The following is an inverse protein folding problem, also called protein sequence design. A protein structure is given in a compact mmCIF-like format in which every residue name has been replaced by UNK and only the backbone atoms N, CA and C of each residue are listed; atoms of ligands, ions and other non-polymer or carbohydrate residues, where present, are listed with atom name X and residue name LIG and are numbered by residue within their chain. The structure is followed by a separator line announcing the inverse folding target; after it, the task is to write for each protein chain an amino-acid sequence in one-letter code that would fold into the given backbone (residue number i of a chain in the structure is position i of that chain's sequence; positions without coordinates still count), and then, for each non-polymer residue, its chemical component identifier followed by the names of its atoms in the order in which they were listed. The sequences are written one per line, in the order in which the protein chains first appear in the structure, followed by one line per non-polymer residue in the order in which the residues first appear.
data_IF_166388237945
#
_entry.id   IF_166388237945
#
_cell.length_a   1.000
_cell.length_b   1.000
_cell.length_c   1.000
_cell.angle_alpha   90.00
_cell.angle_beta   90.00
_cell.angle_gamma   90.00
#
_symmetry.space_group_name_H-M   'P 1'
#
loop_
_entity.id
_entity.type
_entity.pdbx_description
1 polymer ?
#
# COMPACT_ATOMS: atom_id res chain seq x y z
N UNK A 1 11.16 14.90 22.56
CA UNK A 1 9.94 14.89 22.58
C UNK A 1 9.14 15.77 21.87
N UNK A 2 9.00 16.95 22.42
CA UNK A 2 8.15 18.37 22.03
C UNK A 2 7.76 18.06 20.95
N UNK A 3 9.07 18.07 19.90
CA UNK A 3 8.86 18.42 18.43
C UNK A 3 7.66 17.09 17.16
N UNK A 4 8.45 16.33 17.72
CA UNK A 4 7.36 15.15 17.72
C UNK A 4 6.27 15.23 17.74
N UNK A 5 5.30 15.06 18.57
CA UNK A 5 3.88 15.41 19.47
C UNK A 5 3.81 16.49 18.90
N UNK A 6 4.28 17.79 18.65
CA UNK A 6 3.99 19.01 17.77
C UNK A 6 3.53 18.05 16.50
N UNK A 7 4.33 18.00 15.75
CA UNK A 7 4.77 16.82 14.57
C UNK A 7 3.12 16.17 14.04
N UNK A 8 2.86 15.17 15.12
CA UNK A 8 1.23 14.56 14.89
C UNK A 8 0.72 15.37 15.06
N UNK A 9 0.62 16.22 16.33
CA UNK A 9 -0.35 17.16 16.17
C UNK A 9 -1.12 17.71 14.96
N UNK A 10 -0.38 18.43 14.32
CA UNK A 10 -0.68 19.24 13.51
C UNK A 10 -0.89 18.45 12.21
N UNK A 11 -0.21 17.41 11.81
CA UNK A 11 -0.38 15.79 11.06
C UNK A 11 -1.78 15.66 10.74
N UNK A 12 -2.68 15.37 11.94
CA UNK A 12 -3.37 15.00 11.82
C UNK A 12 -4.64 15.74 11.71
N UNK A 13 -4.57 17.35 11.89
CA UNK A 13 -5.66 17.87 10.66
C UNK A 13 -5.46 18.21 9.53
N UNK A 14 -4.18 17.36 8.84
CA UNK A 14 -4.62 16.98 7.76
C UNK A 14 -4.89 15.48 6.97
N UNK A 15 -5.23 14.88 7.98
CA UNK A 15 -5.91 13.49 7.62
C UNK A 15 -7.08 13.54 7.16
N UNK A 16 -8.20 14.48 7.49
CA UNK A 16 -9.54 14.64 6.97
C UNK A 16 -9.73 14.98 5.13
N UNK A 17 -8.48 15.82 4.72
CA UNK A 17 -8.05 15.96 3.14
C UNK A 17 -7.44 14.91 2.70
N UNK A 18 -6.68 14.46 3.66
CA UNK A 18 -5.95 12.92 2.72
C UNK A 18 -7.05 11.85 2.84
N UNK A 19 -8.14 11.67 3.51
CA UNK A 19 -9.17 10.94 3.17
C UNK A 19 -9.48 11.23 2.20
N UNK A 20 -10.67 12.38 2.37
CA UNK A 20 -11.20 13.45 0.64
C UNK A 20 -10.07 13.12 -0.24
N UNK A 21 -8.86 13.16 -0.30
CA UNK A 21 -8.24 12.85 -1.71
C UNK A 21 -8.57 11.41 -1.95
N UNK A 22 -7.83 10.66 -1.04
CA UNK A 22 -8.08 9.51 -1.68
C UNK A 22 -9.18 8.49 -1.86
N UNK A 23 -10.49 9.20 -1.25
CA UNK A 23 -11.49 9.06 -1.89
C UNK A 23 -12.09 9.15 -3.59
N UNK A 24 -11.83 10.62 -3.55
CA UNK A 24 -11.88 11.32 -4.54
C UNK A 24 -11.05 10.53 -6.04
N UNK A 25 -9.75 10.33 -5.49
CA UNK A 25 -8.78 9.53 -6.58
C UNK A 25 -9.14 8.15 -6.93
N UNK A 26 -10.24 6.94 -5.75
CA UNK A 26 -10.82 6.47 -5.93
C UNK A 26 -11.55 6.21 -7.35
N UNK A 27 -12.86 7.31 -7.11
CA UNK A 27 -13.86 7.52 -7.81
C UNK A 27 -13.49 7.75 -9.33
N UNK A 28 -12.27 8.90 -9.62
CA UNK A 28 -11.84 8.54 -10.67
C UNK A 28 -10.97 8.02 -11.00
N UNK A 29 -10.26 7.37 -10.54
CA UNK A 29 -9.60 5.79 -11.04
C UNK A 29 -10.63 5.07 -11.90
N UNK A 30 -11.56 4.49 -10.81
CA UNK A 30 -13.14 3.59 -10.87
C UNK A 30 -13.21 4.12 -12.63
N UNK A 31 -13.44 5.51 -12.24
CA UNK A 31 -14.26 6.28 -13.96
C UNK A 31 -13.56 5.66 -15.08
N UNK A 32 -11.88 5.41 -14.87
CA UNK A 32 -10.87 5.12 -15.97
C UNK A 32 -9.62 6.55 -15.90
N UNK A 33 -10.38 7.50 -15.16
CA UNK A 33 -9.76 8.78 -14.91
C UNK A 33 -8.20 9.12 -14.23
N UNK A 34 -6.96 8.41 -14.19
CA UNK A 34 -6.01 8.31 -13.32
C UNK A 34 -4.70 9.26 -13.71
N UNK A 35 -5.14 10.18 -15.06
CA UNK A 35 -3.80 11.00 -15.10
C UNK A 35 -4.15 12.12 -14.16
N UNK A 36 -5.49 12.74 -13.93
CA UNK A 36 -5.83 13.76 -13.45
C UNK A 36 -5.26 13.64 -11.40
N UNK A 37 -5.87 13.09 -10.81
CA UNK A 37 -5.20 12.36 -9.83
C UNK A 37 -4.04 12.69 -9.41
N UNK A 38 -2.83 11.73 -10.59
CA UNK A 38 -1.79 12.33 -10.89
C UNK A 38 -0.84 13.14 -10.82
N UNK A 39 -1.71 14.30 -11.25
CA UNK A 39 -1.45 15.58 -11.49
C UNK A 39 -1.62 16.78 -10.36
N UNK A 40 -2.72 16.54 -9.51
CA UNK A 40 -2.77 17.23 -8.28
C UNK A 40 -1.72 16.75 -7.52
N UNK A 41 -1.42 15.55 -7.51
CA UNK A 41 -0.80 14.84 -6.15
C UNK A 41 0.56 15.58 -6.54
N UNK A 42 1.33 15.55 -7.69
CA UNK A 42 2.62 16.33 -8.48
C UNK A 42 2.50 17.43 -7.79
N UNK A 43 1.07 18.56 -8.58
CA UNK A 43 1.44 20.00 -7.72
C UNK A 43 1.43 20.07 -6.48
N UNK A 44 0.58 18.90 -5.60
CA UNK A 44 0.32 19.21 -3.89
C UNK A 44 2.19 18.71 -3.50
N UNK A 45 2.44 18.03 -4.19
CA UNK A 45 4.25 17.36 -4.10
C UNK A 45 4.78 18.74 -4.14
N UNK A 46 5.22 19.39 -4.98
CA UNK A 46 6.15 20.13 -5.79
C UNK A 46 5.62 21.37 -4.47
N UNK A 47 4.57 22.06 -4.18
CA UNK A 47 3.96 22.77 -3.65
C UNK A 47 4.74 22.37 -1.81
N UNK A 48 4.57 21.25 -1.54
CA UNK A 48 4.93 20.27 -0.32
C UNK A 48 6.54 20.87 -0.08
N UNK A 49 7.31 20.32 -1.64
CA UNK A 49 8.80 20.87 -1.15
C UNK A 49 9.07 21.85 -0.93
N UNK A 50 8.64 23.29 -1.37
CA UNK A 50 8.38 24.37 -1.55
C UNK A 50 8.60 25.09 -0.25
N UNK A 51 7.03 24.69 0.27
CA UNK A 51 6.74 24.93 2.18
C UNK A 51 7.15 24.19 2.64
N UNK A 52 8.25 23.32 2.57
CA UNK A 52 8.87 22.44 3.48
C UNK A 52 10.31 23.47 3.76
N UNK A 53 10.83 23.65 2.30
CA UNK A 53 11.97 25.04 2.35
C UNK A 53 11.91 26.27 2.80
N UNK A 54 11.07 26.60 2.64
CA UNK A 54 10.48 28.17 3.27
C UNK A 54 10.05 28.24 4.65
N UNK A 55 9.45 27.13 5.24
CA UNK A 55 9.18 26.82 6.79
C UNK A 55 10.15 26.89 7.33
N UNK A 56 11.61 25.49 6.99
CA UNK A 56 11.95 25.58 7.64
C UNK A 56 13.44 26.11 7.56
N UNK A 57 13.75 26.29 6.11
CA UNK A 57 14.91 27.55 6.19
C UNK A 57 14.54 29.48 6.07
N UNK A 58 13.75 29.88 6.05
CA UNK A 58 12.73 31.63 6.38
C UNK A 58 12.32 31.55 7.56
N UNK A 59 11.28 30.55 8.39
CA UNK A 59 10.47 30.73 9.44
C UNK A 59 11.38 29.98 10.47
N UNK A 60 12.43 29.31 10.54
CA UNK A 60 12.76 28.47 11.03
C UNK A 60 11.93 27.73 12.24
N UNK A 61 11.28 26.80 11.75
CA UNK A 61 10.00 26.53 11.92
C UNK A 61 10.43 24.67 12.04
N UNK A 62 11.50 24.13 12.28
CA UNK A 62 11.90 22.97 12.88
C UNK A 62 10.75 21.69 12.29
N UNK A 63 10.35 21.14 13.19
CA UNK A 63 9.12 19.59 12.61
C UNK A 63 7.83 20.00 12.66
N UNK A 64 7.81 21.56 13.19
CA UNK A 64 6.13 21.87 13.17
C UNK A 64 6.17 22.18 11.72
N UNK A 65 7.11 23.14 10.74
CA UNK A 65 6.65 23.57 9.82
C UNK A 65 6.88 22.51 8.61
N UNK A 66 7.57 21.50 8.82
CA UNK A 66 7.41 20.23 7.97
C UNK A 66 5.46 19.98 7.84
N UNK A 67 5.63 20.15 9.44
CA UNK A 67 3.79 19.05 9.19
C UNK A 67 2.73 20.10 8.66
N UNK A 68 3.01 21.91 8.83
CA UNK A 68 2.36 22.83 8.28
C UNK A 68 2.36 22.43 6.90
N UNK A 69 3.67 22.33 5.98
CA UNK A 69 3.48 22.08 5.01
C UNK A 69 2.56 21.21 4.33
N UNK A 70 3.00 19.66 4.72
CA UNK A 70 2.35 18.78 4.65
C UNK A 70 0.99 18.40 4.47
N UNK A 71 0.48 19.52 5.45
CA UNK A 71 -1.20 19.77 5.82
C UNK A 71 -1.83 20.56 5.06
N UNK A 72 -1.07 21.61 4.25
CA UNK A 72 -1.32 22.52 2.86
C UNK A 72 -1.24 21.53 2.17
N UNK A 73 -0.73 21.20 1.66
CA UNK A 73 -0.21 20.52 0.26
C UNK A 73 -1.34 18.99 0.35
N UNK A 74 -1.58 19.13 1.51
CA UNK A 74 -2.70 17.71 1.25
C UNK A 74 -4.29 18.46 1.11
N UNK A 75 -4.64 19.16 2.02
CA UNK A 75 -6.02 20.19 1.56
C UNK A 75 -5.70 20.78 -0.19
N UNK A 76 -4.72 21.21 -0.09
CA UNK A 76 -4.38 21.52 -2.14
C UNK A 76 -4.80 20.70 -2.60
N UNK A 77 -4.54 19.13 -2.58
CA UNK A 77 -4.84 18.20 -3.83
C UNK A 77 -6.21 17.55 -3.39
N UNK A 78 -6.72 17.86 -2.31
CA UNK A 78 -8.07 17.27 -1.96
C UNK A 78 -9.09 18.59 -2.53
N UNK A 79 -8.68 19.46 -2.15
CA UNK A 79 -9.77 21.00 -3.19
C UNK A 79 -9.54 20.77 -4.80
N UNK A 80 -8.05 20.55 -5.26
CA UNK A 80 -8.00 20.18 -6.48
C UNK A 80 -9.17 18.76 -7.53
N UNK A 81 -9.22 17.84 -6.04
CA UNK A 81 -9.65 16.61 -6.82
C UNK A 81 -11.33 16.95 -6.71
N UNK A 82 -11.71 17.39 -5.59
CA UNK A 82 -13.31 17.69 -5.48
C UNK A 82 -13.40 19.01 -6.26
N UNK A 83 -12.85 19.96 -6.49
CA UNK A 83 -13.64 21.01 -7.50
C UNK A 83 -13.55 20.19 -8.79
N UNK A 84 -12.89 19.29 -9.42
CA UNK A 84 -12.87 18.74 -10.39
C UNK A 84 -14.01 17.70 -11.00
N UNK A 85 -14.25 16.87 -9.38
CA UNK A 85 -15.08 15.82 -9.16
C UNK A 85 -16.61 16.98 -9.64
N UNK A 86 -16.83 18.25 -8.95
CA UNK A 86 -17.96 19.03 -9.05
C UNK A 86 -18.01 19.76 -10.55
N UNK A 87 -17.26 19.93 -11.35
CA UNK A 87 -17.37 20.14 -12.71
C UNK A 87 -17.46 19.28 -14.12
N UNK A 88 -17.38 17.86 -13.36
CA UNK A 88 -17.71 16.85 -14.30
C UNK A 88 -19.03 17.31 -14.63
N UNK A 89 -19.37 16.80 -16.20
CA UNK A 89 -20.69 16.22 -16.67
C UNK A 89 -21.37 14.83 -16.74
N UNK A 90 -20.73 13.76 -16.23
CA UNK A 90 -21.33 12.25 -16.28
C UNK A 90 -22.09 12.07 -15.05
N UNK A 91 -22.45 10.56 -14.95
CA UNK A 91 -22.72 10.02 -13.23
C UNK A 91 -22.00 10.14 -12.31
N UNK A 92 -20.76 10.41 -12.37
CA UNK A 92 -18.97 10.71 -11.13
C UNK A 92 -19.33 12.26 -10.93
N UNK A 93 -20.19 12.97 -11.17
CA UNK A 93 -20.52 14.43 -10.87
C UNK A 93 -21.06 14.39 -9.54
N UNK A 94 -19.92 15.28 -8.25
CA UNK A 94 -20.60 15.82 -7.41
C UNK A 94 -21.30 17.21 -6.68
N UNK A 95 -22.33 16.54 -6.36
CA UNK A 95 -23.47 17.35 -5.83
C UNK A 95 -23.71 17.66 -4.68
N UNK A 96 -23.19 18.39 -3.52
CA UNK A 96 -22.89 18.82 -2.29
C UNK A 96 -24.81 18.99 -1.82
N UNK A 97 -25.65 19.67 -2.71
CA UNK A 97 -26.51 19.51 -2.43
C UNK A 97 -27.38 18.29 -2.02
N UNK A 98 -26.71 17.60 -2.92
CA UNK A 98 -27.45 15.79 -3.30
C UNK A 98 -26.80 14.96 -1.82
N UNK A 99 -25.65 15.51 -1.57
CA UNK A 99 -24.84 14.37 -0.19
C UNK A 99 -25.88 14.24 0.80
N UNK A 100 -26.21 12.76 0.61
CA UNK A 100 -26.98 12.01 1.68
C UNK A 100 -26.21 10.54 1.92
N UNK A 101 -26.32 10.31 3.83
CA UNK A 101 -25.77 9.26 3.94
C UNK A 101 -26.65 7.54 3.18
N UNK A 102 -26.17 6.91 2.83
CA UNK A 102 -26.94 5.72 2.23
C UNK A 102 -26.04 4.97 2.36
N UNK A 103 -26.70 3.77 3.49
CA UNK A 103 -26.65 2.88 4.69
C UNK A 103 -25.94 1.59 3.76
N UNK A 104 -26.73 1.39 3.06
CA UNK A 104 -26.10 -0.16 2.05
C UNK A 104 -24.98 0.61 1.25
N UNK A 105 -24.38 1.85 1.10
CA UNK A 105 -23.15 2.28 0.15
C UNK A 105 -22.02 2.00 1.16
N UNK A 106 -22.42 3.19 2.26
CA UNK A 106 -21.49 2.84 4.09
C UNK A 106 -21.15 1.39 4.30
N UNK A 107 -21.82 0.54 4.24
CA UNK A 107 -22.18 -0.82 5.12
C UNK A 107 -21.16 -1.63 3.54
N UNK A 108 -20.94 -1.31 2.30
CA UNK A 108 -20.01 -1.58 1.40
C UNK A 108 -18.90 -1.21 1.45
N UNK A 109 -18.79 -0.26 1.43
CA UNK A 109 -16.82 0.77 1.77
C UNK A 109 -16.75 0.27 3.24
N UNK A 110 -17.29 -0.01 4.64
CA UNK A 110 -16.74 -0.09 5.09
C UNK A 110 -16.34 -1.99 5.33
N UNK A 111 -16.89 -2.81 4.80
CA UNK A 111 -16.83 -4.17 4.49
C UNK A 111 -15.33 -4.14 3.58
N UNK A 112 -14.71 -3.29 2.93
CA UNK A 112 -13.90 -3.39 2.35
C UNK A 112 -13.05 -2.65 2.60
N UNK A 113 -13.15 -1.43 3.27
CA UNK A 113 -12.01 -0.82 4.17
C UNK A 113 -11.93 -0.83 5.10
N UNK A 114 -12.61 -1.65 6.07
CA UNK A 114 -12.25 -2.06 7.59
C UNK A 114 -11.45 -3.52 7.79
N UNK A 115 -11.43 -4.21 6.72
CA UNK A 115 -10.21 -5.50 6.52
C UNK A 115 -8.90 -4.93 6.70
N UNK A 116 -9.05 -3.76 5.40
CA UNK A 116 -7.53 -3.66 4.90
C UNK A 116 -7.18 -2.95 6.04
N UNK A 117 -7.87 -2.39 6.47
CA UNK A 117 -7.56 -1.28 7.41
C UNK A 117 -6.51 -1.87 8.62
N UNK A 118 -7.19 -2.76 9.04
CA UNK A 118 -6.90 -3.73 10.22
C UNK A 118 -5.56 -4.97 9.80
N UNK A 119 -5.74 -4.93 8.41
CA UNK A 119 -4.59 -5.61 7.68
C UNK A 119 -3.32 -5.12 7.75
N UNK A 120 -3.26 -3.68 7.49
CA UNK A 120 -2.20 -2.82 7.60
C UNK A 120 -1.53 -2.82 9.19
N UNK A 121 -2.52 -2.93 9.72
CA UNK A 121 -1.86 -2.26 11.56
C UNK A 121 -1.62 -3.35 11.79
N UNK A 122 -1.97 -4.92 11.29
CA UNK A 122 -1.37 -5.89 12.03
C UNK A 122 0.06 -6.31 11.49
N UNK A 123 -0.03 -5.82 10.43
CA UNK A 123 1.26 -6.17 9.81
C UNK A 123 2.66 -4.70 10.27
N UNK A 124 2.21 -3.69 10.74
CA UNK A 124 2.73 -3.12 11.61
C UNK A 124 3.77 -3.39 13.20
N UNK A 125 2.11 -3.78 13.59
CA UNK A 125 3.13 -4.54 14.88
C UNK A 125 3.50 -6.19 14.99
N UNK A 126 3.19 -6.82 14.12
CA UNK A 126 4.19 -7.76 13.24
C UNK A 126 5.66 -7.90 13.05
N UNK A 127 5.78 -6.32 12.15
CA UNK A 127 6.74 -5.86 11.87
C UNK A 127 7.60 -5.15 13.27
N UNK A 128 7.42 -4.79 14.31
CA UNK A 128 7.82 -4.39 15.35
C UNK A 128 8.40 -5.83 16.18
N UNK A 129 7.88 -7.11 16.29
CA UNK A 129 8.42 -8.37 16.76
C UNK A 129 9.74 -8.60 15.45
N UNK A 130 9.51 -8.44 14.29
CA UNK A 130 10.78 -8.59 13.62
C UNK A 130 12.02 -7.51 13.69
N UNK A 131 11.35 -6.49 14.36
CA UNK A 131 11.97 -5.24 14.52
C UNK A 131 13.20 -5.70 15.97
N UNK A 132 12.38 -6.48 16.78
CA UNK A 132 12.91 -6.97 18.61
C UNK A 132 14.11 -8.26 17.95
N UNK A 133 13.68 -8.90 17.58
CA UNK A 133 14.40 -10.01 16.75
C UNK A 133 16.23 -8.93 15.81
N UNK A 134 15.80 -8.29 14.87
CA UNK A 134 17.04 -7.31 14.53
C UNK A 134 17.84 -6.61 15.91
N UNK A 135 16.92 -5.85 16.87
CA UNK A 135 17.49 -5.37 17.68
C UNK A 135 18.51 -6.37 18.76
N UNK A 136 18.20 -7.47 18.76
CA UNK A 136 19.10 -8.54 19.25
C UNK A 136 20.24 -8.59 18.60
N UNK A 137 20.47 -8.22 17.61
CA UNK A 137 22.26 -7.87 17.26
C UNK A 137 22.96 -6.32 17.76
N UNK A 138 23.76 -6.41 17.20
CA UNK A 138 24.85 -4.88 17.59
C UNK A 138 24.06 -3.59 16.75
N UNK A 139 24.52 -2.44 17.08
CA UNK A 139 23.93 -1.11 15.84
C UNK A 139 24.26 -1.29 14.90
N UNK A 140 25.71 -2.16 14.48
CA UNK A 140 26.01 -1.88 12.98
C UNK A 140 24.96 -2.58 12.19
N UNK A 141 24.43 -4.01 12.96
CA UNK A 141 23.20 -4.49 12.16
C UNK A 141 21.94 -4.10 12.60
N UNK A 142 21.72 -2.84 13.48
CA UNK A 142 20.32 -2.32 13.25
C UNK A 142 20.14 -1.05 12.26
N UNK A 143 21.75 -0.65 12.31
CA UNK A 143 21.68 0.54 11.37
C UNK A 143 21.71 0.32 10.11
N UNK A 144 22.03 -0.70 9.56
CA UNK A 144 22.25 -1.29 8.34
C UNK A 144 20.73 -1.65 8.04
N UNK A 145 20.60 -2.51 8.87
CA UNK A 145 18.79 -2.54 8.84
C UNK A 145 17.75 -1.51 8.88
N UNK A 146 18.13 -0.25 9.21
CA UNK A 146 17.34 0.59 8.96
C UNK A 146 17.67 1.08 7.42
N UNK A 147 19.14 1.81 7.35
CA UNK A 147 19.05 1.92 5.46
C UNK A 147 18.70 1.24 4.45
N UNK A 148 18.68 0.05 5.12
CA UNK A 148 17.87 -1.05 3.65
C UNK A 148 16.67 -1.24 3.85
N UNK A 149 15.72 -0.78 4.68
CA UNK A 149 13.80 -0.68 4.79
C UNK A 149 13.88 0.55 4.02
N UNK A 150 14.62 1.71 3.59
CA UNK A 150 14.11 2.83 2.05
C UNK A 150 14.02 1.48 1.26
N UNK A 151 15.05 0.88 1.00
CA UNK A 151 14.83 0.09 -0.63
C UNK A 151 13.87 -0.80 -0.53
N UNK A 152 13.27 -1.55 0.92
CA UNK A 152 11.83 -2.23 0.65
C UNK A 152 10.78 -0.87 0.37
N UNK A 153 10.84 0.44 0.75
CA UNK A 153 9.94 1.17 0.51
C UNK A 153 9.65 1.77 -0.76
N UNK A 154 10.72 1.70 -1.38
CA UNK A 154 11.08 1.85 -2.96
C UNK A 154 10.65 0.91 -3.74
N UNK A 155 10.86 -0.05 -3.51
CA UNK A 155 10.45 -1.36 -4.24
C UNK A 155 8.49 -0.96 -4.31
N UNK A 156 8.14 -1.62 -3.10
CA UNK A 156 6.87 -1.89 -2.62
C UNK A 156 6.14 -0.79 -3.49
N UNK A 157 6.90 0.69 -3.35
CA UNK A 157 5.94 1.65 -4.18
C UNK A 157 5.63 1.40 -5.49
N UNK A 158 6.83 1.09 -6.18
CA UNK A 158 6.67 0.63 -7.54
C UNK A 158 5.80 -0.23 -7.88
N UNK A 159 5.74 -1.55 -6.75
CA UNK A 159 4.87 -2.92 -6.76
C UNK A 159 3.47 -2.61 -6.81
N UNK A 160 2.58 -1.73 -6.00
CA UNK A 160 1.83 -0.84 -5.19
C UNK A 160 0.85 -0.08 -6.49
N UNK A 161 2.01 0.33 -7.41
CA UNK A 161 0.83 0.89 -8.75
C UNK A 161 0.29 -0.42 -9.29
N UNK A 162 0.92 -1.50 -9.40
CA UNK A 162 0.27 -2.56 -10.59
C UNK A 162 -0.67 -3.25 -9.96
N UNK A 163 -0.49 -3.66 -8.70
CA UNK A 163 -2.13 -4.31 -7.53
C UNK A 163 -3.20 -3.30 -7.66
N UNK A 164 -2.60 -2.41 -7.33
CA UNK A 164 -3.36 -0.97 -7.11
C UNK A 164 -4.46 -1.07 -8.96
N UNK A 165 -3.55 -0.79 -9.62
CA UNK A 165 -4.21 -0.80 -10.80
C UNK A 165 -5.20 -2.33 -11.45
N UNK A 166 -4.40 -3.43 -10.80
CA UNK A 166 -5.50 -4.58 -11.06
C UNK A 166 -6.86 -4.75 -10.20
N UNK A 167 -6.64 -4.18 -8.84
CA UNK A 167 -8.56 -3.76 -8.12
C UNK A 167 -9.17 -2.94 -9.11
N UNK A 168 -8.99 -2.27 -9.35
CA UNK A 168 -9.44 -1.10 -10.38
C UNK A 168 -9.78 -2.03 -11.76
N UNK A 169 -9.00 -2.36 -12.41
CA UNK A 169 -9.36 -3.17 -13.67
C UNK A 169 -10.60 -4.60 -13.14
N UNK A 170 -9.99 -4.82 -12.10
CA UNK A 170 -11.00 -6.23 -12.00
C UNK A 170 -12.23 -5.70 -11.57
N UNK A 171 -12.48 -4.11 -10.76
CA UNK A 171 -14.19 -4.18 -10.18
C UNK A 171 -14.58 -3.37 -11.59
N UNK A 172 -14.00 -2.49 -12.88
CA UNK A 172 -14.80 -2.31 -13.60
C UNK A 172 -15.11 -3.34 -14.53
N UNK A 173 -13.90 -4.58 -14.76
CA UNK A 173 -15.05 -5.39 -15.66
C UNK A 173 -15.46 -6.34 -15.06
N UNK A 174 -15.87 -6.37 -13.76
CA UNK A 174 -16.79 -7.25 -12.94
C UNK A 174 -18.25 -6.54 -13.14
N UNK A 175 -17.80 -4.95 -13.07
CA UNK A 175 -19.10 -4.02 -13.08
C UNK A 175 -19.96 -4.15 -14.58
N UNK A 176 -18.95 -4.60 -15.68
CA UNK A 176 -19.39 -5.19 -17.43
C UNK A 176 -19.51 -5.79 -17.17
N UNK A 177 -19.74 -6.90 -16.10
CA UNK A 177 -19.79 -8.42 -16.75
C UNK A 177 -18.43 -9.51 -17.38
N UNK A 178 -17.68 -8.58 -17.59
CA UNK A 178 -16.79 -9.55 -18.30
C UNK A 178 -15.75 -10.52 -17.68
N UNK A 179 -16.22 -11.42 -17.59
CA UNK A 179 -14.86 -12.30 -16.60
C UNK A 179 -13.48 -12.59 -17.50
N UNK A 180 -13.77 -12.86 -18.71
CA UNK A 180 -12.73 -13.34 -19.04
C UNK A 180 -11.19 -11.90 -19.43
N UNK A 181 -12.24 -10.66 -19.07
CA UNK A 181 -11.17 -9.40 -18.99
C UNK A 181 -10.75 -9.40 -17.70
N UNK A 182 -11.04 -9.84 -16.63
CA UNK A 182 -10.80 -9.91 -15.45
C UNK A 182 -9.74 -10.95 -15.16
N UNK A 183 -9.93 -11.73 -16.00
CA UNK A 183 -9.06 -12.93 -16.02
C UNK A 183 -7.57 -12.57 -16.64
N UNK A 184 -7.50 -11.99 -17.92
CA UNK A 184 -6.44 -11.33 -18.45
C UNK A 184 -5.64 -10.18 -17.34
N UNK A 185 -6.59 -9.26 -17.35
CA UNK A 185 -6.11 -8.35 -15.93
C UNK A 185 -5.44 -8.31 -14.66
N UNK A 186 -5.65 -9.64 -14.06
CA UNK A 186 -5.19 -9.95 -13.44
C UNK A 186 -3.43 -10.62 -13.62
N UNK A 187 -3.71 -11.36 -14.80
CA UNK A 187 -2.60 -12.14 -15.19
C UNK A 187 -1.59 -11.01 -15.44
N UNK A 188 -1.62 -9.64 -16.39
CA UNK A 188 -1.04 -9.17 -17.08
C UNK A 188 -0.54 -7.90 -15.25
N UNK A 189 -1.22 -8.01 -14.60
CA UNK A 189 -0.87 -7.17 -13.56
C UNK A 189 0.06 -8.11 -12.62
N UNK A 190 -0.41 -9.20 -12.45
CA UNK A 190 0.29 -10.19 -11.18
C UNK A 190 1.72 -10.01 -12.58
N UNK A 191 2.15 -10.28 -13.84
CA UNK A 191 3.19 -10.46 -14.52
C UNK A 191 4.08 -9.36 -14.84
N UNK A 192 3.45 -7.97 -14.26
CA UNK A 192 3.87 -6.84 -14.52
C UNK A 192 4.81 -6.47 -12.92
N UNK A 193 3.94 -6.79 -12.14
CA UNK A 193 4.34 -6.60 -10.11
C UNK A 193 5.47 -7.74 -10.02
N UNK A 194 5.26 -9.08 -10.52
CA UNK A 194 6.33 -9.67 -10.68
C UNK A 194 7.69 -9.11 -11.45
N UNK A 195 7.58 -9.06 -12.40
CA UNK A 195 8.55 -8.04 -13.34
C UNK A 195 9.59 -7.01 -12.61
N UNK A 196 8.87 -6.08 -12.06
CA UNK A 196 9.36 -5.27 -11.33
C UNK A 196 9.71 -5.24 -9.79
N UNK A 197 9.04 -6.45 -9.19
CA UNK A 197 9.92 -7.22 -8.05
C UNK A 197 11.31 -7.50 -8.32
N UNK A 198 11.26 -8.71 -9.57
CA UNK A 198 12.43 -9.12 -10.13
C UNK A 198 13.36 -8.27 -10.54
N UNK A 199 12.75 -7.67 -11.26
CA UNK A 199 13.95 -6.16 -11.24
C UNK A 199 14.59 -5.57 -10.76
N UNK A 200 14.14 -4.65 -10.20
CA UNK A 200 14.29 -4.05 -8.88
C UNK A 200 14.84 -4.45 -8.01
N UNK A 201 14.28 -5.95 -7.46
CA UNK A 201 15.00 -6.40 -6.44
C UNK A 201 16.65 -6.84 -6.79
N UNK A 202 16.76 -7.32 -8.34
CA UNK A 202 18.09 -7.40 -8.98
C UNK A 202 19.02 -6.52 -8.94
N UNK A 203 18.38 -5.44 -9.32
CA UNK A 203 18.94 -4.17 -9.30
C UNK A 203 19.69 -3.59 -7.97
N UNK A 204 19.10 -4.04 -7.06
CA UNK A 204 19.05 -3.69 -5.72
C UNK A 204 20.55 -4.64 -4.90
N UNK A 205 20.58 -5.94 -5.43
CA UNK A 205 21.29 -6.86 -4.73
C UNK A 205 22.78 -6.64 -5.88
N UNK A 206 22.12 -5.70 -7.17
CA UNK A 206 23.59 -5.69 -8.20
C UNK A 206 24.21 -4.28 -7.45
N UNK A 207 23.17 -3.64 -7.43
CA UNK A 207 23.98 -1.80 -7.07
C UNK A 207 23.46 -1.19 -5.54
N UNK A 208 23.30 -2.46 -4.68
CA UNK A 208 23.29 -2.52 -3.05
C UNK A 208 23.93 -1.43 -2.11
N UNK A 209 25.26 -1.69 -2.63
CA UNK A 209 26.16 -0.47 -1.81
C UNK A 209 25.77 0.87 -2.34
N UNK A 210 26.06 1.32 -3.61
CA UNK A 210 25.74 2.28 -3.49
C UNK A 210 24.39 2.70 -3.37
N UNK A 211 23.46 2.63 -3.21
CA UNK A 211 22.05 2.66 -2.90
C UNK A 211 21.95 2.80 -1.33
N UNK A 212 22.99 2.16 -0.55
CA UNK A 212 22.71 2.14 1.05
C UNK A 212 23.53 3.27 1.56
N UNK A 213 24.86 3.75 0.30
CA UNK A 213 25.80 4.47 0.78
C UNK A 213 25.11 5.98 0.84
N UNK A 214 23.70 6.22 0.40
CA UNK A 214 22.98 7.33 0.70
C UNK A 214 22.39 7.66 2.22
N UNK A 215 22.19 6.37 2.31
CA UNK A 215 21.86 6.54 3.65
C UNK A 215 22.94 5.87 5.40
N UNK A 216 23.74 5.57 4.92
CA UNK A 216 24.92 5.09 5.81
C UNK A 216 26.26 5.76 5.08
N UNK A 217 26.87 5.74 5.58
CA UNK A 217 28.91 6.18 5.55
C UNK A 217 29.66 5.43 5.64
N UNK A 218 29.07 4.38 7.01
CA UNK A 218 30.34 3.44 7.35
C UNK A 218 30.09 1.98 6.76
N UNK A 219 31.07 1.47 6.02
CA UNK A 219 31.40 0.41 5.18
C UNK A 219 30.51 -0.85 5.97
N UNK A 220 31.19 -0.80 7.57
CA UNK A 220 30.29 -2.31 8.06
C UNK A 220 28.91 -1.97 8.02
N UNK A 221 28.08 -0.99 8.42
CA UNK A 221 26.74 -0.56 7.89
C UNK A 221 26.14 -0.88 6.94
N UNK A 222 26.82 -0.42 5.78
CA UNK A 222 26.38 -0.93 4.26
C UNK A 222 26.26 -2.24 4.44
N UNK A 223 27.73 -3.20 4.75
CA UNK A 223 27.62 -4.31 4.25
C UNK A 223 26.41 -5.01 5.61
N UNK A 224 26.14 -4.74 6.97
CA UNK A 224 25.24 -5.16 7.17
C UNK A 224 24.12 -4.87 6.46
N UNK A 225 23.48 -4.01 5.60
CA UNK A 225 22.60 -3.86 5.39
C UNK A 225 22.38 -4.99 3.83
N UNK A 226 23.60 -4.69 3.45
CA UNK A 226 23.50 -5.83 2.06
C UNK A 226 23.20 -7.29 2.34
N UNK A 227 23.39 -7.48 4.02
CA UNK A 227 22.49 -8.92 3.93
C UNK A 227 21.26 -8.72 3.87
N UNK A 228 20.83 -8.22 4.12
CA UNK A 228 18.80 -7.64 4.35
C UNK A 228 18.88 -8.10 2.71
N UNK A 229 19.36 -6.55 1.47
CA UNK A 229 19.30 -6.19 0.28
C UNK A 229 19.27 -7.82 -0.26
N UNK A 230 20.56 -8.79 0.16
CA UNK A 230 20.38 -9.90 -1.13
C UNK A 230 19.16 -11.29 -0.94
N UNK A 231 18.78 -11.00 0.46
CA UNK A 231 17.92 -12.34 0.75
C UNK A 231 16.36 -11.22 -0.03
N UNK A 232 16.10 -10.57 0.45
CA UNK A 232 14.36 -9.41 0.19
C UNK A 232 14.84 -9.38 -1.42
N UNK A 233 15.95 -8.92 -1.89
CA UNK A 233 16.20 -8.65 -3.45
C UNK A 233 15.28 -9.46 -3.56
N UNK A 234 15.23 -11.27 -3.81
CA UNK A 234 14.21 -11.72 -4.61
C UNK A 234 13.10 -12.53 -3.65
N UNK A 235 12.95 -11.77 -3.08
CA UNK A 235 11.50 -12.30 -1.99
C UNK A 235 10.51 -11.12 -2.27
N UNK A 236 10.95 -10.00 -3.40
CA UNK A 236 10.16 -9.25 -3.57
C UNK A 236 8.78 -9.75 -4.74
N UNK A 237 9.84 -10.13 -5.81
CA UNK A 237 9.10 -11.18 -6.39
C UNK A 237 7.98 -12.10 -6.12
N UNK A 238 8.31 -12.98 -4.98
CA UNK A 238 7.51 -13.58 -4.56
C UNK A 238 6.34 -12.76 -4.07
N UNK A 239 6.34 -11.63 -3.39
CA UNK A 239 5.41 -10.67 -2.50
C UNK A 239 4.33 -10.48 -3.56
N UNK A 240 4.59 -10.52 -5.02
CA UNK A 240 3.78 -9.74 -6.22
C UNK A 240 2.74 -10.99 -5.77
N UNK A 241 2.64 -12.50 -6.03
CA UNK A 241 1.86 -13.27 -6.07
C UNK A 241 0.77 -13.05 -4.69
N UNK A 242 1.11 -12.96 -3.83
CA UNK A 242 0.40 -12.08 -2.45
C UNK A 242 -0.26 -10.84 -2.95
N UNK A 243 0.22 -9.80 -2.63
CA UNK A 243 -0.60 -8.62 -3.28
C UNK A 243 -1.45 -8.30 -4.43
N UNK A 244 -0.82 -9.00 -5.38
CA UNK A 244 -1.40 -8.95 -6.23
C UNK A 244 -2.82 -9.41 -6.68
N UNK A 245 -2.44 -10.66 -5.94
CA UNK A 245 -4.17 -11.67 -5.72
C UNK A 245 -4.73 -11.30 -5.12
N UNK A 246 -4.37 -10.88 -3.80
CA UNK A 246 -5.19 -9.91 -2.78
C UNK A 246 -6.31 -8.44 -3.27
N UNK A 247 -5.20 -7.85 -3.98
CA UNK A 247 -5.76 -6.63 -5.29
C UNK A 247 -7.14 -7.08 -6.36
N UNK A 248 -6.23 -8.12 -6.56
CA UNK A 248 -7.63 -9.25 -7.44
C UNK A 248 -8.52 -9.43 -6.63
N UNK A 249 -8.64 -10.01 -5.54
CA UNK A 249 -10.14 -10.42 -4.56
C UNK A 249 -10.45 -8.98 -3.94
N UNK A 250 -9.92 -8.23 -3.69
CA UNK A 250 -10.80 -6.97 -3.21
C UNK A 250 -11.50 -6.26 -4.88
N UNK A 251 -10.95 -6.22 -5.87
CA UNK A 251 -11.18 -5.94 -6.85
C UNK A 251 -13.30 -6.86 -7.54
N UNK A 252 -13.24 -7.88 -7.17
CA UNK A 252 -14.45 -8.69 -6.65
C UNK A 252 -15.33 -8.38 -5.22
N UNK A 253 -14.94 -7.47 -5.05
CA UNK A 253 -15.60 -7.21 -3.38
C UNK A 253 -15.38 -8.19 -2.12
N UNK A 254 -14.58 -9.28 -2.56
CA UNK A 254 -14.01 -9.96 -1.75
C UNK A 254 -12.93 -9.87 -0.90
N UNK A 255 -12.93 -9.61 0.17
CA UNK A 255 -12.12 -8.24 1.21
C UNK A 255 -11.74 -9.24 2.69
N UNK A 256 -12.65 -9.75 3.28
CA UNK A 256 -12.89 -10.42 4.67
C UNK A 256 -11.99 -11.35 4.95
N UNK A 257 -12.08 -12.59 3.82
CA UNK A 257 -11.44 -13.83 3.59
C UNK A 257 -9.89 -13.57 2.85
N UNK A 258 -9.16 -12.96 2.03
CA UNK A 258 -8.15 -12.42 2.06
C UNK A 258 -7.42 -11.91 3.18
N UNK A 259 -8.00 -10.60 3.56
CA UNK A 259 -7.06 -10.37 4.79
C UNK A 259 -7.10 -11.29 6.17
N UNK A 260 -7.93 -12.10 6.78
CA UNK A 260 -7.99 -13.49 7.42
C UNK A 260 -6.39 -14.10 6.99
N UNK A 261 -6.37 -14.50 5.77
CA UNK A 261 -5.26 -15.46 4.68
C UNK A 261 -3.81 -14.81 5.37
N UNK A 262 -4.00 -13.29 4.88
CA UNK A 262 -2.73 -12.57 5.33
C UNK A 262 -2.32 -12.33 6.73
N UNK A 263 -3.18 -11.90 7.50
CA UNK A 263 -3.09 -12.36 8.98
C UNK A 263 -2.49 -13.43 9.70
N UNK A 264 -2.92 -14.65 9.09
CA UNK A 264 -2.60 -16.01 9.34
C UNK A 264 -1.35 -16.14 8.91
N UNK A 265 -1.33 -16.02 7.86
CA UNK A 265 0.22 -16.44 6.75
C UNK A 265 1.61 -15.53 6.87
N UNK A 266 0.85 -14.61 7.20
CA UNK A 266 2.20 -13.35 6.94
C UNK A 266 2.43 -12.75 8.30
N UNK A 267 1.44 -12.28 9.35
CA UNK A 267 1.52 -11.56 10.79
C UNK A 267 1.98 -12.40 11.72
N UNK A 268 1.07 -13.36 11.89
CA UNK A 268 0.93 -14.88 12.81
C UNK A 268 2.03 -15.52 12.39
N UNK A 269 2.41 -16.27 11.36
CA UNK A 269 3.07 -16.90 10.95
C UNK A 269 4.61 -16.40 11.21
N UNK A 270 4.92 -14.76 11.42
CA UNK A 270 6.47 -14.83 11.03
C UNK A 270 6.81 -14.28 12.96
N UNK A 271 5.73 -13.89 13.63
CA UNK A 271 5.31 -13.75 15.20
C UNK A 271 5.82 -15.18 15.85
N UNK A 272 5.41 -16.56 15.14
CA UNK A 272 5.90 -17.91 15.33
C UNK A 272 7.37 -17.95 14.82
N UNK A 273 7.36 -17.65 13.93
CA UNK A 273 8.89 -17.44 13.22
C UNK A 273 9.84 -17.14 14.68
N UNK A 274 9.83 -16.10 14.49
CA UNK A 274 10.90 -15.39 15.80
C UNK A 274 11.09 -15.60 16.85
N UNK A 275 9.86 -16.73 17.23
CA UNK A 275 10.52 -17.61 18.33
C UNK A 275 10.28 -18.99 18.82
N UNK A 276 10.42 -19.31 17.22
CA UNK A 276 10.94 -20.74 17.21
C UNK A 276 12.18 -20.99 16.11
N UNK A 277 12.17 -20.32 15.18
CA UNK A 277 13.23 -20.75 14.01
C UNK A 277 14.50 -19.51 13.90
N UNK A 278 13.91 -18.38 14.00
CA UNK A 278 14.54 -17.70 14.37
C UNK A 278 15.39 -17.63 15.97
N UNK A 279 14.46 -18.30 16.67
CA UNK A 279 15.20 -18.12 18.64
C UNK A 279 16.26 -19.42 18.75
N UNK A 280 15.89 -20.63 17.28
CA UNK A 280 16.85 -21.73 17.21
C UNK A 280 18.48 -21.35 16.57
N UNK A 281 17.88 -20.82 15.11
CA UNK A 281 19.60 -20.69 15.11
C UNK A 281 20.12 -19.43 15.21
N UNK A 282 19.51 -18.22 15.48
CA UNK A 282 20.03 -17.00 16.13
C UNK A 282 21.08 -16.47 15.06
N UNK A 283 20.47 -16.66 13.61
CA UNK A 283 21.57 -15.72 12.68
C UNK A 283 20.39 -14.79 11.94
N UNK A 284 21.01 -13.45 11.66
CA UNK A 284 20.45 -12.71 10.92
C UNK A 284 19.50 -13.08 9.91
N UNK A 285 20.52 -13.69 8.90
CA UNK A 285 19.96 -14.22 7.30
C UNK A 285 18.39 -15.51 8.38
N UNK A 286 18.66 -16.32 8.87
CA UNK A 286 17.00 -17.20 9.30
C UNK A 286 15.80 -15.50 9.61
N UNK A 287 16.33 -14.96 10.42
CA UNK A 287 15.40 -13.78 10.54
C UNK A 287 14.82 -13.09 9.29
N UNK A 288 15.61 -12.94 8.28
CA UNK A 288 15.06 -12.25 6.90
C UNK A 288 13.99 -13.19 6.02
N UNK A 289 15.00 -14.97 6.16
CA UNK A 289 14.15 -15.66 5.26
C UNK A 289 12.55 -15.74 5.60
N UNK A 290 12.01 -15.04 6.87
CA UNK A 290 10.57 -15.51 7.34
C UNK A 290 10.02 -14.76 6.06
N UNK A 291 10.00 -13.63 5.02
CA UNK A 291 9.63 -13.03 4.77
C UNK A 291 9.31 -13.79 3.03
N UNK A 292 10.24 -14.70 2.63
CA UNK A 292 10.42 -15.26 1.78
C UNK A 292 9.41 -16.47 2.07
N UNK A 293 8.88 -17.27 2.76
CA UNK A 293 8.32 -18.22 3.52
C UNK A 293 7.45 -17.79 4.07
N UNK A 294 7.03 -16.75 4.51
CA UNK A 294 5.79 -16.08 5.01
C UNK A 294 4.65 -15.40 3.57
N UNK A 295 5.50 -14.49 3.22
CA UNK A 295 5.26 -14.36 1.30
C UNK A 295 4.43 -15.73 0.23
N UNK A 296 4.89 -16.90 0.81
CA UNK A 296 5.28 -17.78 -0.57
C UNK A 296 3.67 -18.65 -0.05
N UNK A 297 3.45 -18.86 1.34
CA UNK A 297 2.36 -19.27 2.21
C UNK A 297 1.39 -19.06 1.65
N UNK A 298 1.41 -17.44 2.34
CA UNK A 298 0.54 -16.60 2.20
C UNK A 298 0.21 -16.75 0.34
N UNK A 299 1.04 -16.36 -0.45
CA UNK A 299 0.63 -16.32 -1.94
C UNK A 299 -0.44 -17.32 -2.24
N UNK A 300 0.20 -18.44 -1.72
CA UNK A 300 -0.35 -20.11 -2.66
C UNK A 300 -2.00 -19.88 -1.68
N UNK A 301 -2.45 -19.74 -0.41
CA UNK A 301 -3.32 -19.63 0.46
C UNK A 301 -4.28 -18.86 -0.77
N UNK A 302 -3.60 -17.52 -1.31
CA UNK A 302 -4.57 -16.20 -1.79
C UNK A 302 -4.80 -16.85 -3.54
N UNK A 303 -3.88 -17.12 -4.06
CA UNK A 303 -4.38 -18.37 -4.71
C UNK A 303 -5.29 -19.25 -5.13
N UNK A 304 -5.31 -19.96 -4.34
CA UNK A 304 -6.12 -20.88 -4.01
C UNK A 304 -7.56 -20.85 -4.11
N UNK A 305 -7.70 -20.14 -3.02
CA UNK A 305 -8.92 -19.14 -2.28
C UNK A 305 -9.41 -18.01 -3.45
N UNK A 306 -8.69 -17.12 -4.43
CA UNK A 306 -9.04 -16.68 -5.94
C UNK A 306 -9.80 -17.55 -6.62
N UNK A 307 -8.75 -18.44 -7.05
CA UNK A 307 -9.57 -19.66 -7.72
C UNK A 307 -10.84 -19.96 -7.52
N UNK A 308 -10.89 -20.71 -6.27
CA UNK A 308 -12.57 -21.42 -5.77
C UNK A 308 -13.54 -19.81 -5.87
N UNK A 309 -13.14 -19.10 -5.08
CA UNK A 309 -14.29 -17.80 -5.10
C UNK A 309 -14.34 -17.24 -6.48
N UNK A 310 -13.52 -17.72 -8.08
CA UNK A 310 -13.49 -16.90 -9.22
C UNK A 310 -14.48 -18.21 -10.24
N UNK A 311 -14.22 -19.39 -9.57
CA UNK A 311 -15.08 -20.34 -10.75
C UNK A 311 -16.56 -20.88 -10.28
N UNK A 312 -17.14 -20.12 -8.89
CA UNK A 312 -18.39 -20.15 -8.91
C UNK A 312 -19.05 -18.73 -9.35
N UNK A 313 -20.40 -18.89 -10.04
CA UNK A 313 -21.35 -17.67 -10.77
C UNK A 313 -21.00 -17.02 -9.77
N UNK A 314 -20.34 -15.46 -10.29
CA UNK A 314 -20.64 -14.42 -9.29
C UNK A 314 -22.14 -13.99 -9.65
N UNK A 315 -23.26 -13.86 -8.72
CA UNK A 315 -24.51 -13.58 -8.70
C UNK A 315 -24.71 -12.48 -8.76
N UNK A 316 -24.64 -11.82 -10.07
CA UNK A 316 -24.98 -10.36 -11.02
C UNK A 316 -26.02 -9.82 -9.91
N UNK A 317 -27.36 -10.66 -8.79
CA UNK A 317 -28.56 -10.30 -8.89
C UNK A 317 -28.43 -9.10 -7.57
N UNK A 318 -27.59 -8.76 -7.03
CA UNK A 318 -27.52 -8.01 -5.90
C UNK A 318 -27.11 -6.37 -6.97
N UNK A 319 -26.29 -6.16 -8.04
CA UNK A 319 -25.71 -4.87 -8.96
C UNK A 319 -27.05 -4.90 -9.56
N UNK A 320 -27.66 -5.23 -10.39
CA UNK A 320 -29.11 -5.46 -10.96
C UNK A 320 -29.96 -5.05 -10.22
N UNK A 321 -30.50 -5.19 -9.48
CA UNK A 321 -31.70 -4.85 -8.44
C UNK A 321 -31.35 -3.59 -7.75
N UNK A 322 -30.11 -3.13 -7.86
CA UNK A 322 -29.91 -1.49 -7.55
C UNK A 322 -30.14 -0.85 -8.65
N UNK A 323 -29.88 -0.96 -9.70
CA UNK A 323 -30.26 -0.27 -11.17
C UNK A 323 -32.04 -0.16 -11.04
N UNK A 324 -32.68 -1.19 -11.01
CA UNK A 324 -34.22 -1.14 -11.29
C UNK A 324 -35.04 0.20 -10.39
N UNK A 325 -34.08 -0.45 -9.28
CA UNK A 325 -35.14 0.76 -7.57
C UNK A 325 -34.65 2.25 -7.96
N UNK A 326 -33.36 2.63 -8.46
CA UNK A 326 -33.08 4.16 -8.82
C UNK A 326 -34.12 4.89 -9.79
N UNK A 327 -35.32 4.06 -10.37
CA UNK A 327 -35.80 4.71 -11.53
C UNK A 327 -37.39 4.58 -11.40
N UNK A 328 -37.74 4.03 -10.28
CA UNK A 328 -39.10 4.18 -9.50
C UNK A 328 -38.98 5.44 -8.73
#
# INVERSE_FOLDING_TARGET
MDGAVLYFRIYALGLPALAIYNFGNGVLSASGETKLPLIYLSIAGVLNVLLNLFFVIQCNMAAGGVAIASVIAQYVSAILVVSHLCRRKDSCRLYFSRLRFHKEAAKSVLMLGVPGGMQNAIFAIANLFVQTGVNSFDAVMVSGNSAAINADTLIFNIMTAFYTACASFMGQNMGAGNRERMIKSYRISLLYSFLAGAIFGGLLVVFGRQFLSLFASKPEVIEAGMERIKIMGFSYALSAFMDCTIAASRGIGKSIVPTIIVIMGSCVFRVIWVYTIFAYFGTIASLYLLYAFSWSITAIAEIIYFKVCFRKPVSYTHLRAHETGAYL
#
